data_IF_234715816742
#
_entry.id   IF_234715816742
#
_cell.length_a   1.000
_cell.length_b   1.000
_cell.length_c   1.000
_cell.angle_alpha   90.00
_cell.angle_beta   90.00
_cell.angle_gamma   90.00
#
_symmetry.space_group_name_H-M   'P 1'
#
loop_
_entity.id
_entity.type
_entity.pdbx_description
1 polymer ?
#
# COMPACT_ATOMS: atom_id res chain seq x y z
N UNK A 1 -1.24 -14.27 -24.19
CA UNK A 1 -1.84 -13.29 -23.17
C UNK A 1 -0.94 -12.27 -23.56
N UNK A 2 -1.93 -10.88 -23.40
CA UNK A 2 -1.55 -9.38 -23.62
C UNK A 2 -0.22 -9.08 -22.63
N UNK A 3 -0.11 -9.57 -21.54
CA UNK A 3 0.77 -9.43 -20.30
C UNK A 3 2.07 -10.35 -20.50
N UNK A 4 2.12 -11.25 -21.29
CA UNK A 4 3.29 -12.18 -20.82
C UNK A 4 4.42 -11.22 -21.56
N UNK A 5 5.52 -11.86 -20.49
CA UNK A 5 6.67 -10.83 -20.59
C UNK A 5 6.90 -9.54 -20.00
N UNK A 6 5.58 -8.97 -19.31
CA UNK A 6 5.81 -7.82 -19.19
C UNK A 6 5.58 -7.76 -17.75
N UNK A 7 6.68 -6.70 -16.83
CA UNK A 7 7.21 -6.83 -15.65
C UNK A 7 6.90 -5.37 -14.93
N UNK A 8 6.74 -5.38 -13.59
CA UNK A 8 6.57 -4.07 -13.02
C UNK A 8 5.66 -3.26 -13.18
N UNK A 9 5.74 -2.16 -13.36
CA UNK A 9 4.59 -0.97 -13.68
C UNK A 9 4.03 -1.01 -14.85
N UNK A 10 4.58 -1.86 -16.18
CA UNK A 10 4.18 -2.28 -17.63
C UNK A 10 2.79 -3.24 -17.20
N UNK A 11 3.38 -4.67 -16.15
CA UNK A 11 2.39 -5.25 -15.96
C UNK A 11 1.19 -4.67 -14.97
N UNK A 12 1.55 -3.54 -13.83
CA UNK A 12 0.51 -2.93 -13.39
C UNK A 12 -0.72 -2.75 -14.31
N UNK A 13 0.15 -1.79 -15.66
CA UNK A 13 -0.60 -1.36 -16.66
C UNK A 13 -1.72 -1.90 -17.45
N UNK A 14 -0.56 -3.38 -17.69
CA UNK A 14 -1.78 -3.86 -18.33
C UNK A 14 -2.83 -4.95 -17.82
N UNK A 15 -2.80 -4.94 -16.25
CA UNK A 15 -3.91 -5.55 -15.47
C UNK A 15 -5.06 -4.46 -15.69
N UNK A 16 -4.56 -3.22 -15.01
CA UNK A 16 -5.12 -1.90 -15.09
C UNK A 16 -6.33 -1.73 -16.47
N UNK A 17 -5.49 -1.82 -17.45
CA UNK A 17 -6.23 -1.77 -18.61
C UNK A 17 -7.06 -2.57 -19.13
N UNK A 18 -6.72 -3.80 -19.26
CA UNK A 18 -7.28 -5.56 -19.52
C UNK A 18 -8.43 -5.35 -18.34
N UNK A 19 -8.89 -4.91 -17.19
CA UNK A 19 -9.82 -4.73 -15.96
C UNK A 19 -10.78 -3.11 -17.18
N UNK A 20 -10.44 -2.70 -17.61
CA UNK A 20 -10.90 -1.32 -17.46
C UNK A 20 -10.91 -0.57 -16.61
N UNK A 21 -9.92 -0.93 -15.83
CA UNK A 21 -9.90 0.05 -14.49
C UNK A 21 -9.25 1.37 -14.41
N UNK A 22 -9.48 2.12 -13.79
CA UNK A 22 -8.84 3.73 -13.48
C UNK A 22 -8.58 4.41 -12.71
N UNK A 23 -8.13 5.41 -12.65
CA UNK A 23 -7.70 6.25 -11.61
C UNK A 23 -7.78 7.67 -11.56
N UNK A 24 -8.12 8.49 -10.95
CA UNK A 24 -7.66 9.96 -10.98
C UNK A 24 -7.02 10.29 -9.71
N UNK A 25 -5.86 11.19 -9.95
CA UNK A 25 -5.46 11.78 -8.68
C UNK A 25 -6.04 13.26 -8.01
N UNK A 26 -6.35 13.08 -6.96
CA UNK A 26 -6.34 14.31 -6.08
C UNK A 26 -5.31 15.08 -5.41
N UNK A 27 -5.27 16.03 -5.00
CA UNK A 27 -4.29 16.69 -4.45
C UNK A 27 -2.50 16.56 -5.62
N UNK A 28 -2.72 16.72 -6.61
CA UNK A 28 -1.74 16.40 -7.34
C UNK A 28 -0.54 17.18 -7.28
N UNK A 29 -0.75 18.63 -6.99
CA UNK A 29 0.07 19.64 -6.07
C UNK A 29 1.19 19.21 -5.30
N UNK A 30 0.71 17.98 -4.41
CA UNK A 30 1.02 17.17 -3.72
C UNK A 30 2.46 16.30 -3.62
N UNK A 31 2.39 15.63 -5.14
CA UNK A 31 2.93 14.84 -5.70
C UNK A 31 4.53 15.40 -5.80
N UNK A 32 5.68 14.79 -4.86
CA UNK A 32 7.17 15.05 -4.99
C UNK A 32 7.60 15.39 -6.30
N UNK A 33 8.52 16.53 -6.79
CA UNK A 33 8.82 16.59 -7.85
C UNK A 33 9.52 14.71 -8.23
N UNK A 34 9.50 15.13 -10.04
CA UNK A 34 10.12 13.98 -10.17
C UNK A 34 11.70 13.33 -9.74
N UNK A 35 12.37 14.47 -9.90
CA UNK A 35 14.00 13.89 -9.28
C UNK A 35 13.94 13.49 -8.02
N UNK A 36 12.53 13.85 -7.02
CA UNK A 36 12.89 13.38 -5.83
C UNK A 36 12.48 12.32 -5.39
N UNK A 37 13.21 11.35 -5.40
CA UNK A 37 12.91 10.01 -5.14
C UNK A 37 13.07 9.09 -3.81
N UNK A 38 13.69 10.08 -2.99
CA UNK A 38 13.62 9.61 -1.77
C UNK A 38 12.64 9.62 -0.69
N UNK A 39 11.45 9.53 -1.21
CA UNK A 39 10.31 9.57 -0.25
C UNK A 39 9.33 7.94 -0.18
N UNK A 40 8.76 8.27 0.80
CA UNK A 40 7.95 6.58 1.81
C UNK A 40 6.34 7.27 0.97
N UNK A 41 5.71 6.66 0.29
CA UNK A 41 4.45 6.65 0.29
C UNK A 41 3.78 5.88 0.82
N UNK A 42 2.60 6.41 2.04
CA UNK A 42 1.97 5.52 2.92
C UNK A 42 0.83 5.46 2.58
N UNK A 43 -0.01 4.19 2.49
CA UNK A 43 -1.29 4.35 2.16
C UNK A 43 -2.15 3.41 3.06
N UNK A 44 -3.45 3.52 3.07
CA UNK A 44 -4.56 2.57 3.70
C UNK A 44 -4.58 1.67 2.51
N UNK A 45 -5.10 0.47 2.26
CA UNK A 45 -4.85 -0.71 1.68
C UNK A 45 -6.28 -1.35 1.67
N UNK A 46 -6.81 -1.06 0.93
CA UNK A 46 -8.81 -1.41 0.92
C UNK A 46 -9.39 -2.46 -0.25
N UNK A 47 -8.59 -2.52 -1.51
CA UNK A 47 -8.44 -3.39 -2.55
C UNK A 47 -7.66 -5.19 -2.09
N UNK A 48 -6.46 -4.86 -1.84
CA UNK A 48 -5.77 -5.90 -1.83
C UNK A 48 -4.85 -6.38 -2.91
N UNK A 49 -5.04 -5.51 -3.73
CA UNK A 49 -4.15 -5.62 -4.98
C UNK A 49 -3.93 -4.73 -5.76
N UNK A 50 -5.45 -4.22 -6.53
CA UNK A 50 -5.62 -3.36 -7.73
C UNK A 50 -4.96 -1.70 -6.64
N UNK A 51 -5.24 -1.56 -5.64
CA UNK A 51 -4.88 -0.38 -4.91
C UNK A 51 -3.32 -0.29 -5.04
N UNK A 52 -2.49 -0.98 -4.86
CA UNK A 52 -1.12 -1.54 -4.87
C UNK A 52 -0.65 -1.46 -6.55
N UNK A 53 -1.20 -1.93 -7.16
CA UNK A 53 -0.74 -1.73 -8.79
C UNK A 53 -1.08 0.05 -9.32
N UNK A 54 -2.18 0.25 -8.96
CA UNK A 54 -2.19 1.79 -9.16
C UNK A 54 -1.27 2.03 -8.82
N UNK A 55 -0.85 2.17 -7.29
CA UNK A 55 0.57 2.85 -6.73
C UNK A 55 1.74 2.79 -7.42
N UNK A 56 2.07 1.71 -7.74
CA UNK A 56 3.27 1.42 -8.40
C UNK A 56 3.26 1.93 -9.56
N UNK A 57 2.33 2.04 -10.82
CA UNK A 57 2.45 2.51 -11.94
C UNK A 57 2.36 4.05 -11.74
N UNK A 58 1.27 4.98 -10.89
CA UNK A 58 1.67 6.19 -10.36
C UNK A 58 2.82 6.15 -9.94
N UNK A 59 3.30 6.11 -9.11
CA UNK A 59 5.01 6.56 -8.27
C UNK A 59 5.98 6.21 -9.76
N UNK A 60 5.46 4.74 -10.45
CA UNK A 60 6.68 4.87 -11.64
C UNK A 60 6.34 6.42 -12.55
N UNK A 61 5.27 6.46 -12.90
CA UNK A 61 4.65 7.46 -14.25
C UNK A 61 5.59 8.64 -13.31
N UNK A 62 5.58 9.11 -11.84
CA UNK A 62 5.83 10.12 -11.21
C UNK A 62 7.53 10.69 -11.66
N UNK A 63 8.09 9.83 -11.06
CA UNK A 63 9.51 9.69 -10.83
C UNK A 63 10.52 8.64 -11.84
N UNK A 64 9.78 8.29 -12.74
CA UNK A 64 10.16 7.69 -14.38
C UNK A 64 11.38 5.92 -13.49
N UNK A 65 11.12 5.82 -12.40
CA UNK A 65 11.41 4.34 -11.96
C UNK A 65 10.58 4.19 -11.47
N UNK A 66 10.82 2.57 -11.52
CA UNK A 66 9.66 1.32 -10.31
C UNK A 66 9.61 2.08 -8.70
N UNK A 67 8.89 2.23 -7.79
CA UNK A 67 9.09 2.17 -6.61
C UNK A 67 9.49 0.40 -5.70
N UNK A 68 9.82 0.50 -4.79
CA UNK A 68 9.86 -0.63 -3.86
C UNK A 68 8.59 -0.99 -3.23
N UNK A 69 8.23 -1.97 -3.10
CA UNK A 69 6.81 -1.94 -2.31
C UNK A 69 7.01 -2.99 -1.33
N UNK A 70 6.71 -2.44 -0.01
CA UNK A 70 6.53 -3.44 1.17
C UNK A 70 5.46 -4.02 1.22
N UNK A 71 6.10 -5.70 0.85
CA UNK A 71 4.52 -6.48 0.73
C UNK A 71 4.96 -7.73 1.86
N UNK A 72 3.85 -8.16 1.45
CA UNK A 72 3.87 -10.10 2.41
C UNK A 72 4.64 -10.58 1.56
N UNK A 73 5.39 -12.02 2.27
CA UNK A 73 6.27 -12.46 1.67
C UNK A 73 5.72 -13.48 0.75
N UNK A 74 4.12 -13.82 0.93
CA UNK A 74 3.51 -14.54 0.13
C UNK A 74 3.14 -14.06 -1.43
N UNK A 75 2.92 -12.75 -1.69
CA UNK A 75 3.18 -11.83 -2.26
C UNK A 75 4.33 -11.94 -3.74
N UNK A 76 5.37 -12.73 -3.06
CA UNK A 76 6.63 -12.90 -3.96
C UNK A 76 5.74 -13.81 -5.29
N UNK A 77 5.12 -14.98 -4.91
CA UNK A 77 4.78 -16.06 -5.78
C UNK A 77 3.94 -14.99 -7.31
N UNK A 78 3.72 -13.53 -6.83
CA UNK A 78 3.20 -13.01 -8.20
C UNK A 78 4.46 -12.44 -8.98
N UNK A 79 5.41 -13.41 -9.51
CA UNK A 79 6.76 -13.47 -10.81
C UNK A 79 6.66 -11.79 -11.31
N UNK A 80 5.87 -11.36 -12.36
CA UNK A 80 6.15 -9.98 -12.90
C UNK A 80 6.49 -9.37 -12.11
N UNK A 81 5.57 -8.85 -10.43
CA UNK A 81 6.61 -7.78 -9.99
C UNK A 81 7.15 -8.15 -9.09
N UNK A 82 8.11 -9.33 -9.10
CA UNK A 82 9.09 -9.67 -7.88
C UNK A 82 10.31 -8.87 -7.81
N UNK A 83 10.73 -7.98 -8.72
CA UNK A 83 11.27 -6.79 -8.96
C UNK A 83 10.97 -5.72 -8.24
N UNK A 84 10.07 -5.29 -8.35
CA UNK A 84 9.30 -4.25 -7.35
C UNK A 84 8.91 -4.37 -5.81
N UNK A 85 9.04 -5.99 -5.48
CA UNK A 85 8.36 -6.27 -3.93
C UNK A 85 9.59 -6.40 -2.77
N UNK A 86 9.35 -6.25 -1.80
CA UNK A 86 9.82 -6.63 -0.81
C UNK A 86 9.30 -6.88 0.42
N UNK A 87 10.25 -8.42 0.32
CA UNK A 87 8.95 -9.14 1.09
C UNK A 87 9.03 -8.96 2.52
N UNK A 88 8.33 -8.83 3.59
CA UNK A 88 8.03 -8.54 5.58
C UNK A 88 7.87 -10.52 5.02
N UNK A 89 7.95 -11.15 6.62
CA UNK A 89 8.19 -12.28 6.53
C UNK A 89 6.52 -11.23 8.15
N UNK A 90 5.19 -11.56 7.48
CA UNK A 90 4.74 -11.21 8.76
C UNK A 90 4.19 -12.36 9.63
N UNK A 91 4.50 -13.55 9.08
CA UNK A 91 4.31 -14.82 10.60
C UNK A 91 6.35 -15.65 10.38
N UNK A 92 6.18 -15.66 12.28
CA UNK A 92 7.19 -15.75 12.40
C UNK A 92 8.62 -14.46 13.27
N UNK A 93 9.57 -14.92 13.53
CA UNK A 93 11.11 -14.46 13.71
C UNK A 93 11.38 -14.09 12.37
N UNK A 94 11.54 -12.43 12.55
CA UNK A 94 12.05 -11.78 11.10
C UNK A 94 13.17 -12.51 10.59
N UNK A 95 13.62 -13.38 9.20
CA UNK A 95 14.86 -13.49 8.76
C UNK A 95 16.00 -12.52 8.76
N UNK A 96 17.36 -12.38 8.96
CA UNK A 96 18.31 -11.93 8.90
C UNK A 96 18.35 -10.84 7.27
N UNK A 97 17.92 -12.16 6.32
CA UNK A 97 17.87 -11.57 4.78
C UNK A 97 16.31 -10.78 4.50
N UNK A 98 15.58 -11.25 5.11
CA UNK A 98 14.05 -10.09 5.38
C UNK A 98 14.25 -8.87 5.80
N UNK A 99 14.79 -8.73 6.94
CA UNK A 99 15.69 -7.18 7.01
C UNK A 99 16.40 -6.95 6.32
N UNK A 100 17.39 -7.11 5.79
CA UNK A 100 18.46 -6.69 4.98
C UNK A 100 17.77 -6.23 3.43
N UNK A 101 16.47 -6.76 3.46
CA UNK A 101 16.07 -6.12 1.77
C UNK A 101 15.26 -4.69 2.15
N UNK A 102 14.38 -4.87 3.36
CA UNK A 102 13.70 -3.64 3.86
C UNK A 102 15.00 -2.62 4.01
N UNK A 103 15.80 -2.69 4.45
CA UNK A 103 16.80 -2.06 4.76
C UNK A 103 17.66 -1.28 3.50
N UNK A 104 18.02 -2.07 2.23
CA UNK A 104 18.27 -1.51 1.50
C UNK A 104 17.52 -1.09 0.27
N UNK A 105 15.84 -1.38 0.08
CA UNK A 105 14.90 -0.62 -0.09
C UNK A 105 14.30 0.93 0.35
N UNK A 106 15.04 1.26 1.46
CA UNK A 106 14.83 2.16 2.44
C UNK A 106 15.93 3.27 2.05
N UNK A 107 17.55 2.47 2.17
CA UNK A 107 18.57 3.25 1.98
C UNK A 107 18.68 3.83 0.61
N UNK A 108 17.87 2.97 -0.58
CA UNK A 108 17.65 3.03 -1.96
C UNK A 108 17.52 4.91 -2.11
N UNK A 109 17.82 5.25 -3.23
CA UNK A 109 17.27 6.49 -4.20
C UNK A 109 16.08 6.17 -4.34
N UNK A 110 15.19 4.69 -5.02
CA UNK A 110 14.10 4.78 -4.95
C UNK A 110 12.80 5.02 -4.52
N UNK A 111 12.07 5.33 -5.20
CA UNK A 111 10.75 5.33 -4.07
C UNK A 111 10.04 4.45 -3.09
N UNK A 112 9.57 4.29 -2.43
CA UNK A 112 9.24 3.15 -1.30
C UNK A 112 7.09 3.28 -0.96
N UNK A 113 6.93 1.87 -1.42
CA UNK A 113 5.14 1.94 -0.80
C UNK A 113 5.07 0.98 0.20
N UNK A 114 4.55 1.85 1.10
CA UNK A 114 4.02 1.06 2.01
C UNK A 114 2.46 0.88 2.84
N UNK A 115 2.19 -0.32 3.16
CA UNK A 115 0.71 -0.23 3.51
C UNK A 115 0.91 -0.87 4.96
N UNK A 116 0.94 0.24 6.04
CA UNK A 116 1.30 -0.40 7.27
C UNK A 116 0.66 -0.98 7.96
N UNK A 117 -0.67 -1.55 7.46
CA UNK A 117 -1.51 -2.60 7.68
C UNK A 117 -0.94 -3.75 8.01
N UNK A 118 -0.19 -3.76 6.42
CA UNK A 118 0.32 -5.41 5.86
C UNK A 118 -0.88 -6.43 5.65
N UNK A 119 -2.44 -5.74 5.90
CA UNK A 119 -3.54 -6.44 5.77
C UNK A 119 -4.74 -5.44 4.95
N UNK A 120 -5.24 -6.20 4.16
CA UNK A 120 -6.31 -5.19 3.35
C UNK A 120 -7.66 -4.99 4.78
N UNK A 121 -7.86 -3.44 4.06
CA UNK A 121 -9.28 -2.74 4.99
C UNK A 121 -10.50 -4.25 5.68
N UNK A 122 -11.32 -3.46 6.87
CA UNK A 122 -11.58 -4.30 7.14
C UNK A 122 -13.21 -3.77 7.70
N UNK A 123 -14.42 -4.32 7.40
CA UNK A 123 -15.64 -3.47 7.61
C UNK A 123 -15.75 -3.43 9.01
N UNK A 124 -15.59 -2.60 10.17
CA UNK A 124 -15.70 -2.44 11.53
C UNK A 124 -17.09 -2.70 12.25
N UNK A 125 -17.35 -2.58 13.39
CA UNK A 125 -18.90 -2.48 13.93
C UNK A 125 -19.33 -0.75 13.66
N UNK A 126 -20.44 -0.45 13.14
CA UNK A 126 -20.99 0.77 12.80
C UNK A 126 -20.61 0.57 11.17
N UNK A 127 -20.02 -0.18 10.46
CA UNK A 127 -20.19 -0.22 9.11
C UNK A 127 -19.07 0.34 8.32
N UNK A 128 -18.46 0.79 9.03
CA UNK A 128 -17.28 1.52 8.63
C UNK A 128 -15.97 0.95 8.10
N UNK A 129 -15.62 0.94 6.93
CA UNK A 129 -14.37 -0.01 6.32
C UNK A 129 -12.90 0.97 6.56
N UNK A 130 -12.29 0.65 7.76
CA UNK A 130 -11.15 1.09 7.82
C UNK A 130 -10.09 -0.40 7.72
N UNK A 131 -8.44 0.40 7.90
CA UNK A 131 -7.36 -0.33 7.96
C UNK A 131 -7.63 -1.29 9.45
N UNK A 132 -6.61 -2.30 9.67
CA UNK A 132 -6.62 -2.71 11.26
C UNK A 132 -5.41 -1.83 11.71
N UNK A 133 -4.66 -2.31 12.66
CA UNK A 133 -4.05 -1.20 13.46
C UNK A 133 -2.82 -1.01 12.02
N UNK A 134 -2.12 0.09 12.32
CA UNK A 134 -0.66 0.42 11.60
C UNK A 134 0.71 0.03 12.32
N UNK A 135 1.65 -0.44 11.92
CA UNK A 135 2.40 -0.88 12.18
C UNK A 135 3.57 -0.01 12.09
N UNK A 136 4.40 0.59 13.06
CA UNK A 136 5.07 1.92 13.42
C UNK A 136 6.29 1.62 12.36
N UNK A 137 6.56 0.66 12.18
CA UNK A 137 8.21 0.25 10.72
C UNK A 137 8.36 0.98 9.91
N UNK A 138 7.29 1.60 9.47
CA UNK A 138 7.51 2.94 8.33
C UNK A 138 8.46 4.18 9.04
N UNK A 139 7.91 4.12 10.33
CA UNK A 139 8.21 5.53 10.80
C UNK A 139 9.46 5.43 11.30
N UNK A 140 9.99 4.39 11.75
CA UNK A 140 11.51 4.07 12.30
C UNK A 140 12.24 4.03 11.13
N UNK A 141 11.74 3.57 9.90
CA UNK A 141 12.63 3.16 8.96
C UNK A 141 13.03 4.55 7.56
N UNK A 142 11.71 5.19 8.17
CA UNK A 142 11.78 6.85 7.02
C UNK A 142 12.58 7.99 7.71
N UNK A 143 12.72 8.13 9.03
CA UNK A 143 13.40 8.50 10.09
C UNK A 143 14.98 7.85 9.97
N UNK A 144 15.21 6.86 10.30
CA UNK A 144 16.05 5.99 10.12
C UNK A 144 17.16 6.31 8.92
N UNK A 145 16.48 6.71 7.42
CA UNK A 145 16.88 6.53 6.24
C UNK A 145 16.69 8.17 5.79
N UNK A 146 15.96 8.67 6.23
CA UNK A 146 15.84 10.31 5.90
C UNK A 146 15.06 10.49 4.98
N UNK A 147 13.72 9.41 4.60
CA UNK A 147 13.24 9.89 4.06
C UNK A 147 11.57 10.50 4.28
N UNK A 148 10.88 11.93 3.74
CA UNK A 148 9.49 12.39 3.65
C UNK A 148 8.77 11.19 3.58
N UNK A 149 7.31 11.31 4.12
CA UNK A 149 6.15 10.81 4.12
C UNK A 149 5.03 11.62 3.38
N UNK A 150 4.80 10.74 2.02
CA UNK A 150 3.60 11.00 1.21
C UNK A 150 2.30 10.38 2.02
N UNK A 151 1.60 10.96 2.58
CA UNK A 151 0.23 10.21 2.34
C UNK A 151 -0.59 10.11 1.57
N UNK A 152 -1.28 8.95 1.87
CA UNK A 152 -2.15 8.58 0.85
C UNK A 152 -3.19 8.35 0.77
N UNK A 153 -4.19 8.63 0.73
CA UNK A 153 -5.78 7.67 0.44
C UNK A 153 -6.26 7.01 -0.65
N UNK A 154 -6.12 5.66 -0.62
CA UNK A 154 -7.05 5.22 -2.19
C UNK A 154 -8.91 4.78 -1.30
N UNK A 155 -9.58 5.98 -2.68
CA UNK A 155 -11.06 5.61 -2.27
C UNK A 155 -11.22 4.35 -2.86
N UNK A 156 -11.57 3.48 -2.43
CA UNK A 156 -11.86 1.90 -3.12
C UNK A 156 -12.80 0.90 -1.53
N UNK A 157 -13.18 0.48 -2.21
CA UNK A 157 -13.96 -0.83 -1.23
C UNK A 157 -14.01 -1.92 -1.97
N UNK A 158 -13.86 -3.52 -1.29
CA UNK A 158 -14.17 -4.95 -2.25
C UNK A 158 -15.99 -4.91 -1.42
N UNK A 159 -16.44 -6.02 -2.08
CA UNK A 159 -17.51 -6.87 -2.07
C UNK A 159 -18.52 -6.66 -0.28
N UNK A 160 -19.57 -6.74 -0.46
CA UNK A 160 -20.14 -7.08 0.57
C UNK A 160 -20.04 -8.14 1.12
N UNK A 161 -19.61 -9.42 0.51
CA UNK A 161 -19.25 -10.90 0.68
C UNK A 161 -17.71 -10.48 0.86
N UNK A 162 -17.05 -10.09 0.54
CA UNK A 162 -15.90 -10.05 1.06
C UNK A 162 -15.50 -9.99 2.36
N UNK A 163 -16.61 -8.93 2.78
CA UNK A 163 -16.23 -8.20 4.72
C UNK A 163 -17.24 -8.95 5.12
N UNK A 164 -18.17 -9.79 4.47
CA UNK A 164 -18.86 -10.79 5.47
C UNK A 164 -18.42 -12.11 6.11
N UNK A 165 -17.65 -12.10 5.04
CA UNK A 165 -16.84 -13.36 5.31
C UNK A 165 -15.79 -13.44 6.55
N UNK A 166 -14.52 -12.36 6.27
CA UNK A 166 -14.12 -11.73 6.68
C UNK A 166 -14.81 -11.22 8.56
N UNK A 167 -16.28 -11.11 8.82
CA UNK A 167 -16.97 -11.13 9.67
C UNK A 167 -16.88 -12.22 10.62
N UNK A 168 -17.58 -13.33 9.67
CA UNK A 168 -17.70 -14.50 10.26
C UNK A 168 -16.52 -15.52 10.62
N UNK A 169 -15.58 -15.35 9.74
CA UNK A 169 -14.23 -15.64 10.37
C UNK A 169 -13.90 -15.31 11.81
N UNK A 170 -13.84 -14.13 12.04
CA UNK A 170 -13.18 -13.53 13.21
C UNK A 170 -14.58 -13.64 14.54
N UNK A 171 -15.82 -13.50 14.04
CA UNK A 171 -16.80 -14.81 14.84
C UNK A 171 -16.73 -16.19 15.03
N UNK A 172 -16.08 -16.91 14.47
CA UNK A 172 -15.77 -18.43 14.44
C UNK A 172 -14.61 -18.43 15.10
N UNK A 173 -13.46 -17.52 15.29
CA UNK A 173 -12.13 -16.97 16.31
C UNK A 173 -11.24 -17.70 14.91
N UNK A 174 -11.15 -18.35 13.82
CA UNK A 174 -10.65 -18.63 12.84
C UNK A 174 -9.21 -18.06 12.41
N UNK A 175 -8.20 -18.41 12.56
CA UNK A 175 -7.05 -17.85 12.65
C UNK A 175 -6.31 -17.35 11.06
N UNK A 176 -7.29 -18.07 10.25
CA UNK A 176 -6.73 -18.27 8.56
C UNK A 176 -7.51 -17.19 8.13
N UNK A 177 -7.07 -16.15 7.26
CA UNK A 177 -7.92 -15.12 6.52
C UNK A 177 -8.26 -15.72 5.39
N UNK A 178 -9.31 -16.65 4.92
CA UNK A 178 -10.02 -17.31 4.23
C UNK A 178 -10.10 -15.74 2.81
N UNK A 179 -11.07 -15.01 3.62
CA UNK A 179 -11.22 -13.85 2.12
C UNK A 179 -10.29 -13.68 1.55
N UNK A 180 -9.11 -13.56 1.91
CA UNK A 180 -7.88 -13.81 0.88
C UNK A 180 -7.74 -14.38 -0.54
N UNK A 181 -8.75 -15.29 0.12
CA UNK A 181 -8.68 -16.07 -1.53
C UNK A 181 -9.49 -15.78 -2.49
N UNK A 182 -10.44 -14.38 -1.84
CA UNK A 182 -11.57 -14.09 -3.02
C UNK A 182 -10.59 -13.09 -3.97
N UNK A 183 -9.24 -12.26 -3.42
CA UNK A 183 -8.73 -11.34 -3.79
C UNK A 183 -9.41 -11.32 -5.28
N UNK A 184 -8.98 -12.54 -5.75
CA UNK A 184 -8.78 -12.77 -7.48
C UNK A 184 -10.34 -12.33 -8.21
N UNK A 185 -10.94 -12.35 -7.42
CA UNK A 185 -12.55 -12.30 -7.59
C UNK A 185 -12.72 -10.86 -7.51
N UNK A 186 -12.37 -10.25 -6.25
CA UNK A 186 -12.69 -9.08 -6.48
C UNK A 186 -11.75 -7.84 -6.86
N UNK A 187 -10.64 -8.45 -7.62
CA UNK A 187 -10.01 -7.62 -8.90
C UNK A 187 -11.15 -8.12 -10.33
N UNK A 188 -11.32 -9.10 -10.52
CA UNK A 188 -12.36 -9.05 -11.50
C UNK A 188 -13.62 -8.27 -11.07
N UNK A 189 -14.09 -7.89 -10.10
CA UNK A 189 -15.32 -7.40 -9.60
C UNK A 189 -15.22 -5.75 -9.79
N UNK A 190 -13.76 -5.52 -10.00
CA UNK A 190 -13.58 -4.06 -10.06
C UNK A 190 -13.85 -3.62 -11.52
N UNK A 191 -13.75 -4.48 -12.25
CA UNK A 191 -13.80 -4.08 -13.74
C UNK A 191 -14.81 -2.80 -14.18
N UNK A 192 -14.17 -2.43 -15.07
CA UNK A 192 -14.62 -1.33 -15.78
C UNK A 192 -14.86 0.37 -14.39
N UNK A 193 -14.43 0.00 -13.17
CA UNK A 193 -14.75 0.94 -12.32
C UNK A 193 -13.47 2.10 -12.20
N UNK A 194 -13.76 3.46 -12.23
CA UNK A 194 -13.05 4.31 -11.79
C UNK A 194 -12.54 4.82 -10.04
N UNK A 195 -11.29 4.59 -9.26
CA UNK A 195 -10.96 5.26 -8.07
C UNK A 195 -10.35 6.64 -7.94
N UNK A 196 -10.31 6.88 -6.74
CA UNK A 196 -9.51 8.03 -6.34
C UNK A 196 -8.38 7.81 -5.45
N UNK A 197 -7.39 8.75 -6.03
CA UNK A 197 -6.10 8.70 -5.04
C UNK A 197 -5.79 10.11 -4.59
N UNK A 198 -5.92 10.12 -3.37
CA UNK A 198 -5.76 11.34 -3.13
C UNK A 198 -4.67 11.79 -2.38
N UNK A 199 -3.63 12.59 -2.39
CA UNK A 199 -2.38 12.61 -2.20
C UNK A 199 -2.27 13.92 -0.99
N UNK A 200 -1.99 13.82 -0.18
CA UNK A 200 -1.66 14.49 1.20
C UNK A 200 -0.32 15.17 0.83
N UNK A 201 -0.61 16.34 2.00
CA UNK A 201 0.65 17.59 1.58
C UNK A 201 1.78 16.46 2.82
N UNK A 202 3.30 16.90 1.88
CA UNK A 202 4.15 16.16 2.49
C UNK A 202 4.66 15.89 4.44
N UNK A 203 5.25 15.21 5.06
CA UNK A 203 5.37 15.22 5.88
C UNK A 203 6.96 14.80 5.60
N UNK A 204 7.32 16.10 6.55
CA UNK A 204 8.90 16.46 6.69
C UNK A 204 9.90 15.34 7.15
N UNK A 205 10.50 14.93 6.97
CA UNK A 205 11.47 13.52 8.54
C UNK A 205 11.73 14.02 9.51
N UNK A 206 12.41 15.77 9.27
CA UNK A 206 12.32 16.27 10.53
C UNK A 206 11.71 16.55 11.65
N UNK A 207 10.02 16.41 10.98
CA UNK A 207 9.48 16.32 12.26
C UNK A 207 8.85 15.27 12.89
N UNK A 208 9.90 13.65 12.41
CA UNK A 208 9.32 13.19 13.14
C UNK A 208 10.83 12.66 13.71
N UNK A 209 10.43 11.96 14.94
CA UNK A 209 11.52 11.01 16.09
C UNK A 209 11.50 9.81 15.79
N UNK A 210 10.53 9.09 15.50
CA UNK A 210 10.38 7.37 15.27
C UNK A 210 10.88 6.87 17.18
N UNK A 211 11.66 5.97 17.02
CA UNK A 211 11.86 5.25 18.39
C UNK A 211 10.17 5.13 19.52
N UNK A 212 10.40 5.71 20.38
CA UNK A 212 9.40 5.94 21.42
C UNK A 212 8.43 6.68 21.11
N UNK A 213 8.37 7.45 19.91
CA UNK A 213 7.26 8.48 19.72
C UNK A 213 6.67 7.83 18.17
N UNK A 214 7.00 6.91 17.71
CA UNK A 214 6.74 6.18 16.55
C UNK A 214 5.49 5.38 16.32
N UNK A 215 5.07 5.12 17.79
CA UNK A 215 3.24 4.71 17.99
C UNK A 215 2.47 5.76 17.44
N UNK A 216 2.59 6.99 18.49
CA UNK A 216 2.03 8.38 18.43
C UNK A 216 2.15 9.05 16.61
N UNK A 217 3.26 8.97 16.28
CA UNK A 217 3.41 9.41 14.96
C UNK A 217 2.54 8.50 14.08
N UNK A 218 2.89 7.09 14.16
CA UNK A 218 2.08 6.45 13.65
C UNK A 218 0.47 6.46 12.99
N UNK A 219 -0.52 7.05 14.57
CA UNK A 219 -1.80 7.34 15.09
C UNK A 219 -1.46 8.80 14.15
N UNK A 220 -0.86 9.66 14.12
CA UNK A 220 -0.90 10.72 13.42
C UNK A 220 -1.31 10.98 11.87
N UNK A 221 -0.45 10.40 11.72
CA UNK A 221 -0.05 9.57 10.03
C UNK A 221 -1.05 9.40 9.22
N UNK A 222 -1.66 8.41 10.16
CA UNK A 222 -3.19 7.44 9.95
C UNK A 222 -4.10 8.51 9.78
N UNK A 223 -4.25 9.31 10.95
CA UNK A 223 -5.38 10.43 11.06
C UNK A 223 -5.41 11.24 9.80
N UNK A 224 -4.07 11.65 9.70
CA UNK A 224 -3.92 12.66 8.25
C UNK A 224 -4.66 11.83 6.97
N UNK A 225 -3.98 10.43 6.99
CA UNK A 225 -4.42 9.57 5.57
C UNK A 225 -6.00 9.66 5.82
N UNK A 226 -6.74 9.22 6.30
CA UNK A 226 -7.87 8.87 6.46
C UNK A 226 -8.99 10.12 6.36
N UNK A 227 -8.05 11.57 6.67
CA UNK A 227 -8.80 12.95 6.59
C UNK A 227 -8.91 13.34 5.01
N UNK A 228 -7.63 13.33 3.90
CA UNK A 228 -8.23 13.14 2.85
C UNK A 228 -9.26 12.91 2.07
N UNK A 229 -9.71 12.11 2.20
CA UNK A 229 -10.90 11.68 1.76
C UNK A 229 -12.55 13.02 2.34
N UNK A 230 -11.75 13.59 3.16
CA UNK A 230 -13.13 14.48 4.02
C UNK A 230 -12.87 15.80 2.85
N UNK A 231 -11.77 16.03 3.36
CA UNK A 231 -11.34 17.58 2.93
C UNK A 231 -11.32 17.99 1.25
N UNK A 232 -12.04 17.14 0.25
CA UNK A 232 -12.26 17.60 -0.30
C UNK A 232 -14.14 16.77 -1.31
#
# INVERSE_FOLDING_TARGET
>A
SRADGLEGAQFCRSVLDYLRVSYEIQGQQNLPPAADRKVTYVSNHPLGGLDGMALIEMATARHGVEPYFVVNDLLMAVEPLRKVFVPVNTHGRQSRRGTAGIDEAFASDRPVIVFPAGLVSRKGNGGRIADLKWRKSFINLSVKYRRDIIPVYFDGTNSGTFYGLARARERLGLRFNFEMIRLPREIMLSRGKKYTIHIGKRIPVDRLQGGRRADDETLAVRKIVYNLKKDN
#
